data_IF_711419467764
#
_entry.id   IF_711419467764
#
_cell.length_a   1.000
_cell.length_b   1.000
_cell.length_c   1.000
_cell.angle_alpha   90.00
_cell.angle_beta   90.00
_cell.angle_gamma   90.00
#
_symmetry.space_group_name_H-M   'P 1'
#
loop_
_entity.id
_entity.type
_entity.pdbx_description
1 polymer ?
#
# COMPACT_ATOMS: atom_id res chain seq x y z
N UNK A 1 19.04 -46.37 -1.76
CA UNK A 1 18.96 -45.47 -1.73
C UNK A 1 17.82 -44.87 -1.73
N UNK A 2 16.85 -44.58 -1.08
CA UNK A 2 15.59 -44.14 -0.60
C UNK A 2 15.82 -42.64 -0.41
N UNK A 3 15.48 -41.71 -2.06
CA UNK A 3 15.32 -40.58 -1.73
C UNK A 3 14.55 -39.93 -0.94
N UNK A 4 14.81 -39.62 -0.06
CA UNK A 4 13.81 -38.71 0.55
C UNK A 4 13.49 -37.56 -0.26
N UNK A 5 12.09 -37.56 -1.15
CA UNK A 5 12.16 -36.52 -1.39
C UNK A 5 11.40 -35.54 -0.78
N UNK A 6 11.98 -34.51 -0.43
CA UNK A 6 11.25 -33.49 0.76
C UNK A 6 10.56 -32.31 0.16
N UNK A 7 8.70 -32.84 -0.11
CA UNK A 7 8.16 -32.35 -0.49
C UNK A 7 7.90 -30.72 -0.07
N UNK A 8 7.89 -30.04 -0.88
CA UNK A 8 7.64 -28.51 -0.80
C UNK A 8 6.59 -28.12 -1.04
N UNK A 9 5.94 -27.09 0.23
CA UNK A 9 4.59 -26.70 0.77
C UNK A 9 4.00 -26.23 -0.85
N UNK A 10 4.76 -25.76 -2.02
CA UNK A 10 3.63 -25.25 -3.10
C UNK A 10 3.53 -26.87 -3.87
N UNK A 11 3.88 -27.84 -3.60
CA UNK A 11 3.66 -29.30 -3.97
C UNK A 11 2.16 -29.52 -3.96
N UNK A 12 1.38 -29.23 -2.84
CA UNK A 12 -0.02 -29.23 -2.22
C UNK A 12 -0.79 -27.99 -3.10
N UNK A 13 -1.84 -28.42 -3.98
CA UNK A 13 -2.63 -27.41 -4.37
C UNK A 13 -3.44 -26.57 -3.49
N UNK A 14 -4.00 -27.33 -2.00
CA UNK A 14 -4.47 -26.50 -1.01
C UNK A 14 -3.52 -25.68 -0.68
N UNK A 15 -2.34 -26.11 -0.40
CA UNK A 15 -1.13 -24.90 0.66
C UNK A 15 -1.27 -23.59 -0.96
N UNK A 16 -1.14 -23.90 -2.04
CA UNK A 16 -1.06 -22.95 -3.08
C UNK A 16 -2.05 -22.27 -3.05
N UNK A 17 -3.59 -22.49 -3.22
CA UNK A 17 -4.57 -21.98 -3.52
C UNK A 17 -4.82 -21.38 -2.01
N UNK A 18 -4.74 -21.68 -1.05
CA UNK A 18 -4.99 -20.77 0.37
C UNK A 18 -3.75 -19.88 0.43
N UNK A 19 -2.46 -19.79 0.14
CA UNK A 19 -1.43 -18.58 0.13
C UNK A 19 -1.92 -17.50 -0.80
N UNK A 20 -2.45 -18.03 -2.35
CA UNK A 20 -2.78 -17.30 -3.25
C UNK A 20 -4.44 -16.60 -2.25
N UNK A 21 -5.31 -17.05 -2.08
CA UNK A 21 -6.63 -15.92 -1.05
C UNK A 21 -5.72 -15.31 -0.12
N UNK A 22 -4.79 -15.53 0.40
CA UNK A 22 -3.95 -14.67 2.10
C UNK A 22 -3.52 -13.52 0.67
N UNK A 23 -2.86 -13.87 -0.09
CA UNK A 23 -1.94 -12.84 -0.78
C UNK A 23 -2.74 -11.63 -1.63
N UNK A 24 -4.02 -12.20 -2.75
CA UNK A 24 -4.98 -11.32 -3.18
C UNK A 24 -6.11 -10.70 -2.28
N UNK A 25 -6.10 -11.08 -1.06
CA UNK A 25 -6.96 -10.72 0.01
C UNK A 25 -6.04 -8.88 0.51
N UNK A 26 -4.72 -9.44 0.76
CA UNK A 26 -3.82 -8.35 1.11
C UNK A 26 -4.15 -6.98 -0.33
N UNK A 27 -4.12 -7.73 -1.21
CA UNK A 27 -4.01 -7.00 -2.05
C UNK A 27 -5.56 -5.79 -2.27
N UNK A 28 -6.75 -6.80 -2.38
CA UNK A 28 -7.71 -6.06 -2.27
C UNK A 28 -8.24 -5.29 -1.32
N UNK A 29 -7.67 -5.48 -0.42
CA UNK A 29 -7.74 -4.52 1.04
C UNK A 29 -7.21 -3.34 1.17
N UNK A 30 -5.56 -3.92 0.31
CA UNK A 30 -4.77 -2.13 0.08
C UNK A 30 -5.59 -1.33 -0.87
N UNK A 31 -5.96 -2.37 -2.25
CA UNK A 31 -6.49 -1.24 -2.85
C UNK A 31 -7.85 -0.34 -2.32
N UNK A 32 -8.59 -1.34 -1.85
CA UNK A 32 -9.70 -0.61 -1.31
C UNK A 32 -9.67 0.85 0.04
N UNK A 33 -8.48 0.09 0.21
CA UNK A 33 -8.31 1.43 1.17
C UNK A 33 -7.45 2.79 0.28
N UNK A 34 -7.00 2.63 -0.68
CA UNK A 34 -6.66 3.66 -1.77
C UNK A 34 -7.64 4.29 -2.16
N UNK A 35 -8.72 3.65 -2.23
CA UNK A 35 -10.35 4.64 -2.80
C UNK A 35 -11.44 5.26 -1.66
N UNK A 36 -10.99 4.78 -0.29
CA UNK A 36 -11.89 4.87 0.58
C UNK A 36 -11.91 6.51 0.96
N UNK A 37 -10.97 7.38 0.63
CA UNK A 37 -11.89 9.28 0.51
C UNK A 37 -12.63 9.14 -0.46
N UNK A 38 -12.71 8.43 -1.68
CA UNK A 38 -12.85 9.24 -3.00
C UNK A 38 -14.68 9.94 -2.63
N UNK A 39 -15.38 8.65 -1.90
CA UNK A 39 -16.86 8.80 -2.04
C UNK A 39 -17.24 10.02 -0.96
N UNK A 40 -16.01 10.37 0.00
CA UNK A 40 -16.12 11.30 1.26
C UNK A 40 -16.10 13.03 1.03
N UNK A 41 -15.53 12.88 -0.47
CA UNK A 41 -14.34 13.79 -0.90
C UNK A 41 -15.43 15.04 -0.45
N UNK A 42 -16.79 15.41 -0.80
CA UNK A 42 -17.90 16.87 -0.63
C UNK A 42 -17.88 17.24 0.91
N UNK A 43 -17.61 15.94 1.74
CA UNK A 43 -17.69 15.48 3.66
C UNK A 43 -16.08 16.71 3.58
N UNK A 44 -15.08 15.92 3.22
CA UNK A 44 -14.05 16.56 3.01
C UNK A 44 -13.97 18.34 2.94
N UNK A 45 -14.07 18.28 1.59
CA UNK A 45 -14.53 19.78 1.50
C UNK A 45 -15.72 20.74 2.52
N UNK A 46 -16.66 20.06 2.63
CA UNK A 46 -17.27 21.13 3.65
C UNK A 46 -17.08 21.11 5.47
N UNK A 47 -16.19 19.96 5.41
CA UNK A 47 -15.31 19.77 7.32
C UNK A 47 -14.03 20.69 6.94
N UNK A 48 -13.25 20.07 6.43
CA UNK A 48 -11.80 20.23 6.29
C UNK A 48 -11.29 21.51 5.15
N UNK A 49 -12.40 22.21 4.69
CA UNK A 49 -11.81 22.99 3.50
C UNK A 49 -10.86 22.58 2.04
N UNK A 50 -11.23 21.06 2.04
CA UNK A 50 -10.27 20.31 1.07
C UNK A 50 -10.91 20.30 -0.44
N UNK A 51 -10.80 21.43 -1.08
CA UNK A 51 -11.08 21.90 -2.17
C UNK A 51 -11.14 20.86 -3.44
N UNK A 52 -11.65 20.27 -4.76
CA UNK A 52 -11.03 19.38 -5.61
C UNK A 52 -9.89 19.81 -5.76
N UNK A 53 -8.85 20.75 -6.09
CA UNK A 53 -7.41 20.66 -6.24
C UNK A 53 -6.65 20.09 -5.14
N UNK A 54 -7.03 20.29 -3.90
CA UNK A 54 -6.60 20.06 -2.79
C UNK A 54 -7.08 18.52 -2.33
N UNK A 55 -8.05 17.75 -3.05
CA UNK A 55 -8.28 16.25 -2.80
C UNK A 55 -7.21 15.67 -3.63
N UNK A 56 -7.58 16.23 -5.37
CA UNK A 56 -6.65 16.01 -6.51
C UNK A 56 -5.19 15.96 -6.22
N UNK A 57 -4.63 16.56 -5.21
CA UNK A 57 -3.24 16.36 -5.08
C UNK A 57 -2.95 15.70 -4.05
N UNK A 58 -3.62 15.35 -3.14
CA UNK A 58 -3.93 14.16 -1.89
C UNK A 58 -3.95 13.09 -2.73
N UNK A 59 -4.98 12.64 -3.57
CA UNK A 59 -4.90 11.31 -4.53
C UNK A 59 -3.68 11.01 -5.37
N UNK A 60 -3.16 12.36 -5.60
CA UNK A 60 -2.01 11.93 -6.56
C UNK A 60 -0.52 11.82 -5.64
N UNK A 61 -0.82 12.36 -4.12
CA UNK A 61 0.41 12.24 -3.22
C UNK A 61 0.92 10.44 -3.35
N UNK A 62 -0.09 9.51 -3.39
CA UNK A 62 0.32 8.25 -3.25
C UNK A 62 1.16 7.91 -4.65
N UNK A 63 1.20 8.21 -5.48
CA UNK A 63 1.72 7.74 -6.68
C UNK A 63 3.38 8.46 -6.79
N UNK A 64 3.49 9.69 -5.64
CA UNK A 64 4.73 10.56 -6.45
C UNK A 64 5.93 9.73 -5.80
N UNK A 65 6.03 9.21 -4.67
CA UNK A 65 7.18 8.45 -4.57
C UNK A 65 7.76 7.02 -5.28
N UNK A 66 6.69 6.45 -5.82
CA UNK A 66 7.04 5.40 -6.94
C UNK A 66 7.45 5.67 -8.18
N UNK A 67 6.72 7.29 -8.88
CA UNK A 67 7.05 7.69 -9.84
C UNK A 67 8.47 7.93 -9.46
N UNK A 68 8.86 8.23 -8.30
CA UNK A 68 10.09 8.79 -8.31
C UNK A 68 11.39 7.44 -8.33
N UNK A 69 10.86 6.75 -8.07
CA UNK A 69 11.81 5.44 -8.04
C UNK A 69 12.01 4.28 -7.09
N UNK A 70 10.60 4.64 -6.23
CA UNK A 70 11.00 3.68 -4.85
C UNK A 70 10.20 2.35 -5.49
N UNK A 71 9.80 2.29 -6.69
CA UNK A 71 9.76 0.93 -7.37
C UNK A 71 10.81 0.28 -7.54
N UNK A 72 11.66 0.66 -7.85
CA UNK A 72 13.51 0.23 -8.23
C UNK A 72 13.59 -0.38 -7.06
N UNK A 73 14.09 0.39 -5.64
CA UNK A 73 14.08 0.44 -4.94
C UNK A 73 13.33 -1.04 -3.97
N UNK A 74 12.23 -0.85 -4.20
CA UNK A 74 11.52 -2.05 -3.97
C UNK A 74 11.75 -3.49 -4.45
N UNK A 75 12.24 -3.20 -5.68
CA UNK A 75 12.48 -4.47 -6.37
C UNK A 75 14.11 -5.09 -5.84
N UNK A 76 14.82 -4.13 -5.76
CA UNK A 76 16.36 -4.37 -5.06
C UNK A 76 16.11 -5.20 -3.90
N UNK A 77 15.08 -4.27 -2.93
CA UNK A 77 14.98 -5.08 -1.76
C UNK A 77 14.31 -6.35 -1.08
N UNK A 78 13.08 -6.63 -2.65
CA UNK A 78 12.49 -7.87 -2.78
C UNK A 78 13.41 -9.10 -3.45
N UNK A 79 14.99 -8.75 -4.37
CA UNK A 79 15.26 -9.71 -5.03
C UNK A 79 16.77 -10.19 -3.65
N UNK A 80 17.28 -9.04 -2.86
CA UNK A 80 17.86 -9.71 -1.79
C UNK A 80 17.46 -10.11 -0.43
N UNK A 81 16.14 -9.48 -0.11
CA UNK A 81 15.58 -10.08 1.10
C UNK A 81 14.36 -11.13 1.12
N UNK A 82 14.36 -11.20 -0.41
CA UNK A 82 13.12 -12.08 -0.64
C UNK A 82 11.45 -11.58 -0.13
N UNK A 83 10.59 -12.60 -0.60
CA UNK A 83 9.24 -12.64 -0.32
C UNK A 83 8.30 -11.75 0.75
N UNK A 84 9.33 -12.87 1.94
CA UNK A 84 8.65 -12.92 3.33
C UNK A 84 8.82 -11.42 4.09
N UNK A 85 10.36 -10.89 3.86
CA UNK A 85 10.87 -9.77 4.61
C UNK A 85 10.01 -8.49 3.69
N UNK A 86 9.79 -8.56 2.17
CA UNK A 86 9.48 -7.59 2.08
C UNK A 86 7.87 -7.43 1.80
N UNK A 87 6.94 -8.48 2.15
CA UNK A 87 5.82 -8.57 2.58
C UNK A 87 5.47 -7.52 3.83
N UNK A 88 6.41 -8.28 4.84
CA UNK A 88 6.16 -7.63 6.53
C UNK A 88 6.72 -6.21 6.15
N UNK A 89 7.55 -5.51 5.49
CA UNK A 89 7.74 -4.17 5.29
C UNK A 89 6.71 -3.68 4.62
N UNK A 90 6.12 -4.24 3.59
CA UNK A 90 5.29 -3.41 2.77
C UNK A 90 4.13 -3.24 3.65
N UNK A 91 3.10 -4.46 4.15
CA UNK A 91 2.09 -4.21 5.31
C UNK A 91 2.68 -3.06 6.56
N UNK A 92 3.64 -3.13 6.67
CA UNK A 92 3.99 -2.04 7.74
C UNK A 92 4.01 -0.45 7.77
N UNK A 93 4.25 -0.86 6.46
CA UNK A 93 4.38 0.86 5.49
C UNK A 93 3.21 1.20 5.13
N UNK A 94 1.99 0.41 4.68
CA UNK A 94 0.63 0.46 4.78
C UNK A 94 0.15 0.84 5.95
N UNK A 95 0.11 -0.11 7.05
CA UNK A 95 -0.02 0.02 8.31
C UNK A 95 0.18 1.57 8.90
N UNK A 96 1.89 1.88 9.09
CA UNK A 96 1.49 3.36 9.74
C UNK A 96 1.34 4.40 8.16
N UNK A 97 1.54 4.23 7.15
CA UNK A 97 0.19 5.27 6.55
C UNK A 97 -0.80 5.73 6.30
N UNK A 98 -1.45 4.61 7.22
CA UNK A 98 -3.05 4.64 6.87
C UNK A 98 -3.37 5.23 8.64
N UNK A 99 -2.12 5.44 9.23
CA UNK A 99 -2.26 5.84 10.37
C UNK A 99 -2.01 7.16 10.68
N UNK A 100 -0.82 7.50 9.84
CA UNK A 100 -0.09 8.72 9.58
C UNK A 100 -1.88 9.59 8.71
N UNK A 101 -2.39 8.92 7.73
CA UNK A 101 -3.38 9.19 6.95
C UNK A 101 -4.51 9.82 7.94
N UNK A 102 -5.02 9.08 8.93
CA UNK A 102 -5.86 9.11 9.65
C UNK A 102 -5.45 10.44 11.23
N UNK A 103 -4.44 10.27 11.62
CA UNK A 103 -4.55 11.22 12.32
C UNK A 103 -4.14 12.85 11.29
N UNK A 104 -4.19 13.00 10.24
CA UNK A 104 -3.80 14.11 10.05
C UNK A 104 -5.29 14.63 9.51
N UNK A 105 -6.49 13.95 9.85
CA UNK A 105 -7.68 14.37 9.58
C UNK A 105 -8.50 14.63 10.60
N UNK A 106 -8.15 14.25 11.98
CA UNK A 106 -8.45 13.97 13.58
C UNK A 106 -8.90 15.23 13.64
N UNK A 107 -9.55 15.93 14.52
CA UNK A 107 -9.53 16.97 15.67
C UNK A 107 -8.46 17.34 16.37
N UNK A 108 -8.02 16.66 16.65
CA UNK A 108 -6.93 16.21 17.67
C UNK A 108 -5.62 17.08 17.59
N UNK A 109 -5.80 16.51 15.41
CA UNK A 109 -4.39 17.05 15.23
C UNK A 109 -4.72 18.73 14.42
N UNK A 110 -5.50 19.10 14.33
CA UNK A 110 -5.81 20.72 14.31
C UNK A 110 -5.30 21.37 14.89
N UNK A 111 -5.65 21.04 16.35
CA UNK A 111 -5.00 21.50 17.57
C UNK A 111 -3.42 22.01 17.99
N UNK A 112 -2.73 21.05 17.27
CA UNK A 112 -1.66 20.67 18.13
C UNK A 112 -1.19 21.87 17.07
N UNK A 113 0.38 22.40 17.62
CA UNK A 113 1.51 23.55 17.22
C UNK A 113 1.86 22.77 15.98
N UNK A 114 2.16 21.62 16.10
CA UNK A 114 2.71 20.77 14.21
C UNK A 114 1.76 21.81 13.29
N UNK A 115 0.26 21.11 13.68
CA UNK A 115 -0.58 21.51 12.41
C UNK A 115 -0.61 23.17 12.24
N UNK A 116 -0.15 23.96 13.14
CA UNK A 116 0.29 25.32 12.97
C UNK A 116 1.22 25.57 12.10
N UNK A 117 1.95 25.23 12.68
CA UNK A 117 3.41 25.01 11.80
C UNK A 117 3.40 24.91 10.44
N UNK A 118 2.83 23.29 10.41
CA UNK A 118 2.37 22.70 8.30
C UNK A 118 1.44 24.20 8.02
N UNK A 119 0.67 25.10 8.55
CA UNK A 119 -0.57 25.83 8.05
C UNK A 119 0.62 26.88 7.60
N UNK A 120 2.13 26.92 7.93
CA UNK A 120 2.82 28.36 7.30
C UNK A 120 3.49 28.07 6.36
N UNK A 121 3.28 27.17 5.82
CA UNK A 121 4.08 26.27 4.78
C UNK A 121 3.00 26.05 3.80
N UNK A 122 3.17 26.54 2.26
CA UNK A 122 2.20 25.85 1.58
C UNK A 122 0.92 26.44 1.53
N UNK A 123 0.26 27.33 1.98
CA UNK A 123 -0.98 27.81 2.83
C UNK A 123 -2.12 27.99 1.67
N UNK A 124 -1.76 27.32 0.30
CA UNK A 124 -3.11 27.03 0.23
C UNK A 124 -3.62 25.62 0.36
N UNK A 125 -3.08 25.14 0.54
CA UNK A 125 -2.87 23.68 1.41
C UNK A 125 -3.31 23.27 2.84
N UNK A 126 -4.12 23.19 3.27
CA UNK A 126 -4.55 23.09 4.91
C UNK A 126 -3.35 21.90 5.60
N UNK A 127 -2.84 21.99 6.74
CA UNK A 127 -2.30 20.92 7.22
C UNK A 127 -2.77 19.73 7.21
N UNK A 128 -4.43 19.35 7.84
CA UNK A 128 -4.81 18.14 7.53
C UNK A 128 -4.31 17.11 6.11
N UNK A 129 -4.56 18.02 5.01
CA UNK A 129 -4.41 17.99 3.81
C UNK A 129 -2.95 17.02 3.80
N UNK A 130 -2.05 17.74 4.25
CA UNK A 130 -0.60 17.85 3.82
C UNK A 130 -0.20 16.15 4.83
N UNK A 131 -0.74 16.64 5.90
CA UNK A 131 -0.44 15.28 6.86
C UNK A 131 -1.27 14.08 6.34
N UNK A 132 -1.77 13.90 5.71
CA UNK A 132 -2.89 13.32 4.99
C UNK A 132 -2.16 12.68 3.81
N UNK A 133 -1.42 13.31 3.18
CA UNK A 133 -0.88 13.19 1.79
C UNK A 133 0.20 12.52 2.19
N UNK A 134 0.90 13.08 3.09
CA UNK A 134 2.68 12.54 3.58
C UNK A 134 1.90 10.99 4.38
N UNK A 135 0.72 10.80 4.93
CA UNK A 135 0.73 8.86 4.78
C UNK A 135 0.30 8.62 4.06
N UNK A 136 -0.12 9.37 3.06
CA UNK A 136 -0.78 8.60 1.54
C UNK A 136 0.39 7.98 0.86
N UNK A 137 1.05 9.20 0.81
CA UNK A 137 2.63 8.53 0.28
C UNK A 137 2.91 7.04 1.12
N UNK A 138 3.69 7.23 1.99
CA UNK A 138 4.08 6.31 2.34
C UNK A 138 3.26 4.99 2.11
N UNK A 139 1.66 5.12 2.39
CA UNK A 139 0.88 4.03 1.87
C UNK A 139 1.10 3.32 0.77
N UNK A 140 1.18 4.41 -0.14
CA UNK A 140 1.10 4.09 -1.60
C UNK A 140 2.79 3.23 -2.08
N UNK A 141 3.68 3.78 -1.28
CA UNK A 141 5.11 2.90 -1.31
C UNK A 141 4.66 1.31 -0.90
N UNK A 142 3.84 1.29 0.47
CA UNK A 142 3.78 -0.25 0.86
C UNK A 142 2.64 -0.96 0.17
N UNK A 143 1.84 -0.49 -0.69
CA UNK A 143 0.85 -0.78 -1.23
C UNK A 143 1.83 -1.48 -3.03
N UNK A 144 1.92 -0.53 -3.77
CA UNK A 144 3.04 -1.05 -4.83
C UNK A 144 4.19 -2.00 -4.85
N UNK A 145 4.98 -1.51 -3.27
CA UNK A 145 5.74 -3.09 -3.19
C UNK A 145 5.32 -4.44 -2.73
N UNK A 146 3.72 -4.31 -2.02
CA UNK A 146 2.68 -6.04 -1.91
C UNK A 146 2.71 -6.30 -3.29
N UNK A 147 2.46 -5.39 -4.10
CA UNK A 147 2.18 -5.87 -5.74
C UNK A 147 3.20 -6.70 -6.38
N UNK A 148 4.19 -5.83 -5.99
CA UNK A 148 5.46 -6.33 -7.17
C UNK A 148 5.98 -7.81 -6.48
N UNK A 149 5.82 -7.85 -4.94
CA UNK A 149 6.03 -8.99 -3.74
C UNK A 149 4.89 -10.02 -4.12
N UNK A 150 3.94 -9.45 -4.53
CA UNK A 150 2.64 -10.71 -4.15
C UNK A 150 3.11 -11.57 -5.97
N UNK A 151 3.27 -10.93 -6.80
CA UNK A 151 3.47 -11.62 -8.34
C UNK A 151 4.44 -12.10 -8.18
N UNK A 152 5.66 -11.48 -7.47
CA UNK A 152 6.73 -13.15 -7.18
C UNK A 152 6.71 -13.68 -6.17
N UNK A 153 5.90 -13.91 -5.41
CA UNK A 153 5.10 -14.83 -4.59
C UNK A 153 4.46 -16.38 -5.94
N UNK A 154 3.43 -15.85 -6.20
CA UNK A 154 2.95 -16.41 -7.38
C UNK A 154 3.69 -17.01 -8.22
N UNK A 155 4.44 -16.21 -8.59
CA UNK A 155 5.62 -16.88 -9.89
C UNK A 155 6.22 -17.56 -9.60
N UNK A 156 6.71 -17.93 -7.95
CA UNK A 156 7.42 -18.51 -7.60
C UNK A 156 6.62 -19.94 -7.36
N UNK A 157 5.57 -20.07 -6.70
CA UNK A 157 4.25 -21.17 -6.02
C UNK A 157 3.52 -21.80 -6.76
N UNK A 158 3.60 -21.05 -8.49
CA UNK A 158 2.47 -21.62 -9.36
C UNK A 158 3.65 -21.83 -10.32
N UNK A 159 4.75 -21.79 -10.44
CA UNK A 159 5.58 -21.85 -12.11
C UNK A 159 5.20 -23.26 -12.49
N UNK A 160 4.99 -23.42 -13.89
CA UNK A 160 4.70 -24.83 -14.31
C UNK A 160 3.32 -25.68 -14.20
N UNK A 161 2.59 -24.84 -13.34
CA UNK A 161 1.12 -25.45 -13.08
C UNK A 161 0.51 -23.82 -13.19
N UNK A 162 -1.40 -23.69 -12.66
CA UNK A 162 -1.91 -22.78 -13.14
C UNK A 162 -1.55 -20.97 -12.53
N UNK A 163 -0.83 -20.49 -13.68
CA UNK A 163 0.35 -19.56 -13.05
C UNK A 163 -0.58 -18.56 -13.52
N UNK A 164 -1.34 -18.76 -15.10
CA UNK A 164 -2.44 -17.72 -15.56
C UNK A 164 -3.36 -17.56 -14.67
N UNK A 165 -3.63 -18.39 -14.29
CA UNK A 165 -5.26 -18.69 -13.40
C UNK A 165 -4.74 -17.37 -11.84
N UNK A 166 -3.64 -17.71 -11.81
CA UNK A 166 -3.35 -17.42 -9.90
C UNK A 166 -3.50 -15.73 -10.48
N UNK A 167 -2.19 -15.32 -11.75
CA UNK A 167 -2.08 -14.11 -11.46
C UNK A 167 -3.53 -13.09 -11.81
N UNK A 168 -4.31 -13.92 -12.63
CA UNK A 168 -6.00 -13.03 -13.11
C UNK A 168 -6.74 -12.94 -11.88
N UNK A 169 -6.99 -13.71 -10.97
CA UNK A 169 -7.03 -13.97 -9.46
C UNK A 169 -6.83 -13.00 -8.37
N UNK A 170 -5.48 -12.71 -8.50
CA UNK A 170 -4.63 -11.54 -8.01
C UNK A 170 -4.78 -10.19 -8.31
N UNK A 171 -5.17 -9.78 -9.28
CA UNK A 171 -5.56 -8.31 -10.12
C UNK A 171 -7.04 -8.30 -10.03
#
# INVERSE_FOLDING_TARGET
MTEFIQRKLNDSPAMRWTALVLVASMMFFGYMFVDVMSPIQALMESQRGWTPDIFGTYAASEYILNVCGFLIIAGVILDKMGVRFTGELSASMMFAGAVIKYIGITDWFQTTAFADWLNTWWVSMPASAKMASLGFMLFGCGCEMAGTTVSKAIAKWFKGKEMALAMGLEM
#
